data_IF_004786567512
#
_entry.id   IF_004786567512
#
_cell.length_a   1.000
_cell.length_b   1.000
_cell.length_c   1.000
_cell.angle_alpha   90.00
_cell.angle_beta   90.00
_cell.angle_gamma   90.00
#
_symmetry.space_group_name_H-M   'P 1'
#
loop_
_entity.id
_entity.type
_entity.pdbx_description
1 polymer ?
#
# COMPACT_ATOMS: atom_id res chain seq x y z
N UNK A 1 -8.61 -16.25 11.65
CA UNK A 1 -9.23 -14.97 12.46
C UNK A 1 -8.67 -14.04 11.38
N UNK A 2 -9.47 -13.13 10.75
CA UNK A 2 -9.19 -11.72 10.06
C UNK A 2 -8.52 -10.99 10.85
N UNK A 3 -7.28 -10.62 10.17
CA UNK A 3 -6.60 -9.83 10.41
C UNK A 3 -7.06 -8.18 10.54
N UNK A 4 -7.45 -7.85 11.64
CA UNK A 4 -8.23 -6.45 12.06
C UNK A 4 -6.74 -5.43 12.01
N UNK A 5 -6.73 -4.59 11.23
CA UNK A 5 -6.07 -3.38 11.44
C UNK A 5 -6.29 -2.29 12.19
N UNK A 6 -6.03 -1.82 13.10
CA UNK A 6 -6.00 -0.82 13.86
C UNK A 6 -5.62 0.59 13.22
N UNK A 7 -6.75 1.68 13.22
CA UNK A 7 -6.26 2.90 13.13
C UNK A 7 -6.16 4.33 14.30
N UNK A 8 -4.65 4.23 14.32
CA UNK A 8 -4.25 5.17 15.50
C UNK A 8 -4.45 6.50 15.20
N UNK A 9 -4.48 7.51 16.10
CA UNK A 9 -4.42 8.95 15.92
C UNK A 9 -3.56 9.51 16.52
N UNK A 10 -2.47 10.25 16.41
CA UNK A 10 -1.57 11.40 17.19
C UNK A 10 -1.54 12.91 16.35
N UNK A 11 -1.46 13.29 17.57
CA UNK A 11 -1.76 15.11 17.32
C UNK A 11 -0.03 15.28 17.48
N UNK A 12 0.65 16.14 16.44
CA UNK A 12 1.58 16.63 16.18
C UNK A 12 1.74 18.37 16.36
N UNK A 13 0.35 19.06 16.87
CA UNK A 13 0.26 20.40 17.49
C UNK A 13 -0.05 20.48 18.59
N UNK A 14 -0.04 21.43 19.60
CA UNK A 14 0.09 21.72 20.70
C UNK A 14 1.03 22.10 21.58
N UNK A 15 1.99 21.55 21.23
CA UNK A 15 3.98 22.30 21.62
C UNK A 15 4.56 22.13 20.34
N UNK A 16 5.29 23.47 21.00
CA UNK A 16 6.46 23.47 19.51
C UNK A 16 7.28 22.18 19.54
N UNK A 17 7.28 21.39 20.45
CA UNK A 17 8.41 20.24 20.48
C UNK A 17 7.69 19.09 19.16
N UNK A 18 6.56 19.14 19.24
CA UNK A 18 5.75 17.76 18.58
C UNK A 18 5.89 18.42 16.99
N UNK A 19 5.52 20.01 16.43
CA UNK A 19 5.05 20.27 15.45
C UNK A 19 7.22 20.13 14.92
N UNK A 20 8.25 20.76 15.61
CA UNK A 20 9.54 20.08 15.35
C UNK A 20 9.41 18.91 15.27
N UNK A 21 8.82 17.80 15.79
CA UNK A 21 9.49 16.62 15.22
C UNK A 21 8.78 16.40 13.80
N UNK A 22 7.47 16.65 13.60
CA UNK A 22 6.70 16.10 12.16
C UNK A 22 8.30 16.55 11.00
N UNK A 23 8.69 17.62 11.26
CA UNK A 23 9.83 18.44 10.26
C UNK A 23 10.85 17.52 10.54
N UNK A 24 11.58 16.88 11.47
CA UNK A 24 12.73 16.36 11.83
C UNK A 24 13.11 15.00 11.54
N UNK A 25 11.85 14.25 12.06
CA UNK A 25 11.64 12.83 11.55
C UNK A 25 10.50 12.09 10.29
N UNK A 26 10.10 13.14 10.18
CA UNK A 26 8.86 12.18 9.07
C UNK A 26 9.13 13.58 7.34
N UNK A 27 9.36 14.36 7.68
CA UNK A 27 10.06 15.45 6.17
C UNK A 27 11.36 14.96 6.02
N UNK A 28 12.48 14.66 7.05
CA UNK A 28 13.60 14.68 7.03
C UNK A 28 14.09 12.77 7.62
N UNK A 29 14.08 11.72 6.66
CA UNK A 29 13.99 10.39 7.23
C UNK A 29 15.07 10.22 7.41
N UNK A 30 15.11 8.96 8.10
CA UNK A 30 16.54 8.80 9.04
C UNK A 30 17.16 7.23 8.52
N UNK A 31 18.69 7.12 8.41
CA UNK A 31 19.36 6.04 8.40
C UNK A 31 19.13 5.33 9.14
N UNK A 32 19.52 3.97 8.80
CA UNK A 32 20.07 3.10 9.60
C UNK A 32 21.31 3.23 10.20
N UNK A 33 22.10 3.36 9.48
CA UNK A 33 23.68 3.91 10.45
C UNK A 33 24.02 4.82 11.30
N UNK A 34 22.75 5.96 11.20
CA UNK A 34 22.75 7.02 12.14
C UNK A 34 22.37 6.40 13.37
N UNK A 35 21.54 5.40 13.26
CA UNK A 35 20.91 4.69 14.76
C UNK A 35 21.12 3.82 14.90
N UNK A 36 22.16 2.58 14.58
CA UNK A 36 22.83 1.32 14.88
C UNK A 36 22.97 1.33 15.95
N UNK A 37 24.07 2.46 16.75
CA UNK A 37 24.12 1.87 17.96
C UNK A 37 23.27 2.47 18.95
N UNK A 38 21.90 2.49 18.90
CA UNK A 38 21.49 2.63 19.80
C UNK A 38 20.17 0.81 19.57
N UNK A 39 20.34 0.67 18.21
CA UNK A 39 19.24 -0.51 18.42
C UNK A 39 20.02 -2.15 18.35
N UNK A 40 19.18 -2.87 19.13
CA UNK A 40 19.73 -4.67 19.39
C UNK A 40 20.08 -4.85 17.90
N UNK A 41 20.85 -6.23 17.91
CA UNK A 41 20.72 -6.75 16.84
C UNK A 41 19.72 -7.33 15.94
N UNK A 42 18.86 -8.16 16.88
CA UNK A 42 17.52 -8.24 15.90
C UNK A 42 16.54 -7.05 15.65
N UNK A 43 16.65 -6.12 16.61
CA UNK A 43 16.01 -4.70 15.67
C UNK A 43 16.84 -4.48 14.66
N UNK A 44 17.72 -4.11 14.42
CA UNK A 44 18.48 -3.88 13.43
C UNK A 44 18.25 -4.46 11.99
N UNK A 45 17.61 -6.34 12.43
CA UNK A 45 17.61 -6.81 11.38
C UNK A 45 16.19 -7.08 11.12
N UNK A 46 15.46 -6.39 11.62
CA UNK A 46 14.19 -6.31 11.35
C UNK A 46 13.97 -5.31 10.36
N UNK A 47 14.63 -3.72 10.81
CA UNK A 47 14.37 -2.74 10.27
C UNK A 47 15.35 -2.84 9.04
N UNK A 48 15.93 -3.67 8.49
CA UNK A 48 17.02 -3.86 7.43
C UNK A 48 16.25 -4.68 6.68
N UNK A 49 15.83 -5.67 7.36
CA UNK A 49 14.55 -6.53 6.43
C UNK A 49 13.50 -5.64 5.83
N UNK A 50 13.00 -4.73 6.43
CA UNK A 50 11.52 -4.30 6.32
C UNK A 50 11.84 -3.28 5.14
N UNK A 51 13.07 -2.54 5.43
CA UNK A 51 13.47 -1.04 4.77
C UNK A 51 14.85 -1.30 3.49
N UNK A 52 15.32 -2.23 3.46
CA UNK A 52 15.98 -2.40 2.44
C UNK A 52 17.45 -1.59 2.73
N UNK A 53 17.51 -1.03 3.81
CA UNK A 53 18.48 0.16 4.01
C UNK A 53 18.29 1.38 3.37
N UNK A 54 16.91 1.70 3.33
CA UNK A 54 16.29 3.29 2.62
C UNK A 54 15.95 3.89 4.18
N UNK A 55 15.86 5.33 3.76
CA UNK A 55 15.74 6.21 5.21
C UNK A 55 14.34 5.58 5.65
N UNK A 56 14.01 5.56 6.97
CA UNK A 56 12.79 5.04 7.34
C UNK A 56 12.48 6.44 7.89
N UNK A 57 10.69 6.62 8.08
CA UNK A 57 10.22 7.28 8.97
C UNK A 57 9.60 6.56 10.53
N UNK A 58 9.91 7.89 11.72
CA UNK A 58 9.91 7.62 12.88
C UNK A 58 9.11 8.38 13.75
N UNK A 59 8.17 7.76 14.56
CA UNK A 59 7.77 8.91 15.61
C UNK A 59 7.45 8.50 16.50
N UNK A 60 7.06 8.96 17.94
CA UNK A 60 7.06 8.56 19.19
C UNK A 60 6.04 9.35 19.73
N UNK A 61 5.74 8.76 21.18
CA UNK A 61 5.11 9.34 22.47
C UNK A 61 5.51 9.00 23.57
N UNK A 62 4.89 9.99 24.27
CA UNK A 62 5.67 10.05 25.87
C UNK A 62 4.74 8.96 26.90
N UNK A 63 5.67 8.27 27.87
CA UNK A 63 4.88 7.27 28.31
C UNK A 63 3.92 7.97 29.25
N UNK A 64 3.21 7.12 29.72
CA UNK A 64 1.17 7.70 30.31
C UNK A 64 0.58 6.62 30.49
N UNK A 65 -0.29 6.05 31.08
CA UNK A 65 -1.07 5.36 31.32
C UNK A 65 -2.14 5.21 30.00
N UNK A 66 -2.27 6.08 28.81
CA UNK A 66 -3.28 6.21 27.92
C UNK A 66 -2.06 5.75 26.74
N UNK A 67 -1.16 5.98 26.60
CA UNK A 67 -0.53 6.04 25.45
C UNK A 67 0.50 4.81 25.54
N UNK A 68 1.18 4.49 27.08
CA UNK A 68 1.29 2.91 27.23
C UNK A 68 0.13 1.73 26.57
N UNK A 69 -0.92 2.06 26.71
CA UNK A 69 -1.96 1.43 26.34
C UNK A 69 -2.51 1.37 25.05
N UNK A 70 -2.67 2.48 24.10
CA UNK A 70 -2.43 2.10 22.66
C UNK A 70 -1.19 1.97 22.10
N UNK A 71 -0.64 2.12 22.65
CA UNK A 71 0.80 1.39 22.15
C UNK A 71 1.45 0.49 22.12
N UNK A 72 0.91 -0.33 23.24
CA UNK A 72 1.11 -1.96 23.45
C UNK A 72 0.10 -2.57 22.24
N UNK A 73 -1.30 -2.04 21.71
CA UNK A 73 -1.67 -2.53 20.79
C UNK A 73 -1.33 -2.58 19.60
N UNK A 74 -0.57 -1.37 19.12
CA UNK A 74 0.11 -1.47 17.60
C UNK A 74 0.90 -2.60 17.55
N UNK A 75 0.36 -3.14 15.84
CA UNK A 75 1.39 -4.12 15.19
C UNK A 75 1.81 -3.77 13.97
N UNK A 76 2.64 -4.87 13.73
CA UNK A 76 2.74 -4.30 12.02
C UNK A 76 1.55 -4.30 11.32
N UNK A 77 1.46 -3.60 10.03
CA UNK A 77 0.41 -2.93 9.46
C UNK A 77 -0.83 -2.19 9.93
N UNK A 78 -1.18 -2.07 10.94
CA UNK A 78 -2.19 -1.07 11.93
C UNK A 78 -1.46 0.60 10.99
N UNK A 79 -2.39 1.12 10.88
CA UNK A 79 -2.20 2.71 10.58
C UNK A 79 -2.60 3.76 11.34
N UNK A 80 -1.81 5.01 11.16
CA UNK A 80 -1.55 5.56 12.05
C UNK A 80 -2.06 7.01 11.13
N UNK A 81 -2.75 8.23 11.36
CA UNK A 81 -3.02 9.64 10.65
C UNK A 81 -2.30 10.45 12.02
N UNK A 82 -1.50 11.63 11.51
CA UNK A 82 -1.06 12.39 12.31
C UNK A 82 -1.60 13.55 12.23
N UNK A 83 -2.26 14.00 13.50
CA UNK A 83 -2.80 15.69 12.85
C UNK A 83 -1.88 17.01 13.64
N UNK A 84 -2.09 18.27 13.09
CA UNK A 84 -1.81 19.44 13.07
C UNK A 84 -2.76 19.90 13.16
N UNK A 85 -2.98 21.07 13.88
CA UNK A 85 -3.99 22.07 14.09
C UNK A 85 -5.23 21.83 13.28
N UNK A 86 -5.77 20.62 13.74
CA UNK A 86 -7.13 20.12 13.00
C UNK A 86 -7.37 19.01 11.38
N UNK A 87 -5.82 19.33 11.05
CA UNK A 87 -5.72 18.43 10.10
C UNK A 87 -5.11 17.59 9.80
N UNK A 88 -5.24 16.48 8.65
CA UNK A 88 -4.35 15.23 9.08
C UNK A 88 -3.08 15.62 7.92
N UNK A 89 -2.54 15.46 8.49
CA UNK A 89 -1.05 16.28 7.85
C UNK A 89 0.28 14.63 7.15
N UNK A 90 -0.02 13.50 7.39
CA UNK A 90 0.41 12.65 7.48
C UNK A 90 -0.30 11.51 7.63
N UNK A 91 -0.56 10.47 7.01
CA UNK A 91 -0.78 9.00 7.40
C UNK A 91 0.27 8.16 6.55
N UNK A 92 0.36 6.79 7.45
CA UNK A 92 1.22 5.71 7.09
C UNK A 92 0.84 4.55 7.85
N UNK A 93 1.40 3.46 7.70
CA UNK A 93 1.41 2.32 8.11
C UNK A 93 2.56 2.02 8.76
N UNK A 94 2.29 0.64 10.43
CA UNK A 94 3.41 0.86 11.22
C UNK A 94 3.95 -0.38 10.85
N UNK A 95 5.72 -0.16 10.81
CA UNK A 95 6.35 -1.15 10.49
C UNK A 95 6.68 -1.73 11.26
N UNK A 96 7.39 -1.50 12.60
CA UNK A 96 7.32 -2.00 13.91
C UNK A 96 7.72 -1.26 15.17
N UNK A 97 7.64 -1.32 16.60
CA UNK A 97 7.97 -0.38 17.41
C UNK A 97 8.97 -0.85 18.32
N UNK A 98 9.39 -0.30 19.55
CA UNK A 98 10.43 -0.11 20.38
C UNK A 98 10.13 0.52 21.50
N UNK A 99 9.96 0.39 22.74
CA UNK A 99 10.18 1.34 23.42
C UNK A 99 11.87 1.62 24.13
N UNK A 100 12.88 2.67 23.73
CA UNK A 100 13.69 2.93 23.93
C UNK A 100 14.15 4.48 24.01
N UNK A 101 14.28 5.01 25.25
CA UNK A 101 14.63 6.20 25.83
C UNK A 101 15.91 6.75 25.31
N UNK A 102 17.09 5.90 25.22
CA UNK A 102 18.24 6.02 24.46
C UNK A 102 17.88 7.05 23.05
N UNK A 103 17.35 6.19 22.18
CA UNK A 103 17.23 6.58 21.00
C UNK A 103 16.33 7.88 21.04
N UNK A 104 15.24 7.57 21.95
CA UNK A 104 14.43 8.83 21.83
C UNK A 104 14.98 10.27 22.39
N UNK A 105 15.75 10.06 23.05
CA UNK A 105 16.35 11.55 23.47
C UNK A 105 17.64 11.36 22.35
N UNK A 106 18.08 10.87 21.81
CA UNK A 106 18.99 11.21 20.07
C UNK A 106 18.41 11.73 19.61
N UNK A 107 17.04 11.73 19.02
CA UNK A 107 16.14 12.10 18.06
C UNK A 107 15.65 13.37 18.43
N UNK A 108 14.70 13.18 19.66
CA UNK A 108 13.89 14.10 19.96
C UNK A 108 14.40 15.38 21.45
N UNK A 109 15.73 14.77 22.07
CA UNK A 109 15.84 15.20 23.12
C UNK A 109 14.34 14.82 24.86
N UNK A 110 14.62 15.83 25.22
CA UNK A 110 13.35 15.66 26.70
C UNK A 110 12.47 16.94 26.79
N UNK A 111 11.25 16.77 27.12
CA UNK A 111 10.22 17.85 27.38
C UNK A 111 10.72 18.77 28.42
N UNK A 112 10.06 19.57 28.98
CA UNK A 112 10.51 21.08 30.02
C UNK A 112 9.90 19.56 31.50
N UNK A 113 9.29 18.59 31.42
CA UNK A 113 9.53 17.52 32.32
C UNK A 113 10.03 16.52 32.79
N UNK A 114 11.30 16.42 31.93
CA UNK A 114 12.50 15.13 31.94
C UNK A 114 12.06 14.38 31.32
N UNK A 115 11.24 13.94 30.44
CA UNK A 115 10.32 13.11 29.60
C UNK A 115 11.07 12.94 28.17
N UNK A 116 10.70 12.28 27.73
CA UNK A 116 11.42 11.71 26.29
C UNK A 116 10.17 10.59 25.50
N UNK A 117 10.02 10.77 24.26
CA UNK A 117 9.18 9.86 23.25
C UNK A 117 9.88 8.33 23.44
N UNK A 118 9.95 8.00 24.14
CA UNK A 118 10.40 7.02 23.97
C UNK A 118 9.96 5.49 23.67
N UNK A 119 8.11 5.60 23.74
CA UNK A 119 6.86 4.70 22.53
C UNK A 119 7.55 5.10 21.75
N UNK A 120 8.30 4.33 20.83
CA UNK A 120 8.98 4.66 19.35
C UNK A 120 7.88 3.63 18.19
N UNK A 121 7.89 4.10 17.12
CA UNK A 121 6.79 3.43 16.34
C UNK A 121 8.06 3.96 14.94
N UNK A 122 7.71 2.80 13.90
CA UNK A 122 8.77 3.45 12.92
C UNK A 122 7.26 2.86 11.58
N UNK A 123 7.51 3.87 10.43
CA UNK A 123 6.11 4.12 9.45
C UNK A 123 6.91 4.25 8.43
N UNK A 124 5.47 3.09 7.61
CA UNK A 124 6.09 2.76 6.30
C UNK A 124 4.83 3.14 5.18
N UNK A 125 4.83 3.45 3.94
CA UNK A 125 3.77 3.53 3.09
C UNK A 125 3.17 5.35 3.34
N UNK A 126 3.98 5.93 3.12
CA UNK A 126 3.70 6.93 3.74
C UNK A 126 2.84 8.05 2.61
N UNK A 127 1.64 8.86 3.24
CA UNK A 127 1.65 9.68 2.46
C UNK A 127 1.03 11.08 3.28
N UNK A 128 1.74 12.11 2.78
CA UNK A 128 1.80 13.33 3.13
C UNK A 128 0.86 14.07 2.20
N UNK A 129 -0.06 14.81 3.29
CA UNK A 129 -1.62 15.24 3.30
C UNK A 129 -2.35 16.43 3.87
N UNK A 130 -3.12 17.34 3.12
CA UNK A 130 -3.12 18.40 3.86
C UNK A 130 -5.11 18.52 4.29
N UNK A 131 -5.74 17.44 4.78
CA UNK A 131 -6.83 18.37 4.65
C UNK A 131 -7.49 17.92 6.25
N UNK A 132 -8.82 18.44 6.20
CA UNK A 132 -9.64 18.61 7.78
C UNK A 132 -9.91 17.37 8.09
N UNK A 133 -9.55 17.24 9.72
CA UNK A 133 -9.68 15.84 10.51
C UNK A 133 -11.31 15.02 10.01
N UNK A 134 -12.21 16.64 9.95
CA UNK A 134 -13.57 16.74 10.16
C UNK A 134 -13.96 15.62 9.09
N UNK A 135 -13.24 15.80 7.75
CA UNK A 135 -13.62 15.21 6.48
C UNK A 135 -13.45 13.86 6.55
N UNK A 136 -12.40 13.25 6.94
CA UNK A 136 -12.56 12.06 7.70
C UNK A 136 -13.10 10.95 9.12
N UNK A 137 -12.90 12.46 9.76
CA UNK A 137 -13.90 11.76 10.94
C UNK A 137 -15.40 11.34 11.00
N UNK A 138 -15.98 12.19 10.28
CA UNK A 138 -17.53 11.55 9.84
C UNK A 138 -17.45 10.16 9.27
N UNK A 139 -16.62 9.65 8.46
CA UNK A 139 -16.37 8.33 8.01
C UNK A 139 -16.02 7.13 8.94
N UNK A 140 -15.57 7.47 10.14
CA UNK A 140 -15.48 7.03 11.25
C UNK A 140 -16.36 6.96 12.28
N UNK A 141 -17.78 7.84 11.55
CA UNK A 141 -18.46 7.61 12.89
C UNK A 141 -18.48 9.21 13.53
N UNK A 142 -17.73 9.99 13.60
CA UNK A 142 -17.48 11.25 14.84
C UNK A 142 -18.20 12.46 14.08
N UNK A 143 -18.75 13.38 15.15
CA UNK A 143 -18.92 14.55 14.48
C UNK A 143 -18.24 15.20 14.02
N UNK A 144 -18.68 16.28 13.39
CA UNK A 144 -17.79 17.10 12.40
C UNK A 144 -16.75 18.18 13.82
N UNK A 145 -17.39 18.77 14.90
CA UNK A 145 -16.92 18.88 15.81
C UNK A 145 -15.62 18.49 16.60
N UNK A 146 -16.07 17.21 16.36
CA UNK A 146 -14.76 16.52 17.18
C UNK A 146 -13.25 17.13 16.75
N UNK A 147 -12.56 17.26 18.04
CA UNK A 147 -11.45 16.99 17.60
C UNK A 147 -10.25 16.11 18.43
N UNK A 148 -9.77 15.13 17.81
CA UNK A 148 -8.72 14.03 18.09
C UNK A 148 -8.01 14.83 19.53
N UNK A 149 -7.57 13.69 20.49
CA UNK A 149 -7.15 14.29 21.64
C UNK A 149 -6.02 13.51 21.75
N UNK A 150 -4.43 13.99 21.78
CA UNK A 150 -3.72 13.14 22.39
C UNK A 150 -3.29 12.31 21.38
N UNK A 151 -2.78 11.24 21.89
CA UNK A 151 -2.26 9.37 20.93
C UNK A 151 -3.63 8.63 21.34
N UNK A 152 -4.08 8.27 20.68
CA UNK A 152 -5.84 7.47 20.85
C UNK A 152 -5.82 6.78 19.66
N UNK A 153 -6.58 5.66 19.34
CA UNK A 153 -7.13 4.44 18.63
C UNK A 153 -8.27 4.94 18.28
N UNK A 154 -9.22 4.85 16.57
CA UNK A 154 -10.00 4.69 16.53
C UNK A 154 -10.81 3.11 16.85
N UNK A 155 -11.80 3.07 17.47
CA UNK A 155 -13.02 2.16 18.16
C UNK A 155 -12.72 0.74 17.02
N UNK A 156 -12.58 -0.37 17.66
CA UNK A 156 -12.93 -1.25 16.82
C UNK A 156 -14.36 -1.54 15.42
N UNK A 157 -14.99 -1.08 16.49
CA UNK A 157 -16.36 -1.08 15.55
C UNK A 157 -16.78 -0.31 14.75
N UNK A 158 -16.05 1.10 14.86
CA UNK A 158 -15.92 1.85 13.53
C UNK A 158 -15.06 1.98 12.39
N UNK A 159 -13.90 1.71 13.20
CA UNK A 159 -12.59 0.86 12.25
C UNK A 159 -13.12 -0.09 11.34
N UNK A 160 -13.97 -1.05 11.78
CA UNK A 160 -14.78 -2.51 10.93
C UNK A 160 -15.57 -1.80 10.04
N UNK A 161 -16.33 -0.96 10.31
CA UNK A 161 -17.52 -0.28 9.78
C UNK A 161 -16.61 0.93 8.45
N UNK A 162 -15.66 1.37 9.03
CA UNK A 162 -14.59 2.21 8.34
C UNK A 162 -14.78 0.84 6.98
N UNK A 163 -13.92 0.01 6.92
CA UNK A 163 -12.98 -0.72 6.32
C UNK A 163 -14.26 -1.49 5.53
N UNK A 164 -15.55 -1.82 5.90
CA UNK A 164 -16.10 -2.55 5.08
C UNK A 164 -17.40 -1.32 4.47
N UNK A 165 -17.15 -0.53 4.62
CA UNK A 165 -18.10 0.73 3.65
C UNK A 165 -17.14 1.12 2.51
N UNK A 166 -15.68 1.60 3.30
CA UNK A 166 -14.80 2.66 2.75
C UNK A 166 -13.84 1.92 2.02
N UNK A 167 -13.22 1.12 2.40
CA UNK A 167 -11.53 -0.13 1.98
C UNK A 167 -10.95 0.60 2.77
N UNK A 168 -9.91 0.73 1.76
CA UNK A 168 -8.34 1.47 1.59
C UNK A 168 -8.20 2.66 2.25
N UNK A 169 -8.44 3.10 3.59
CA UNK A 169 -7.61 4.21 4.09
C UNK A 169 -6.81 5.23 3.76
N UNK A 170 -5.69 4.87 3.01
CA UNK A 170 -4.69 5.91 2.29
C UNK A 170 -5.62 6.30 0.94
N UNK A 171 -6.66 5.33 0.16
CA UNK A 171 -7.20 5.67 -0.99
C UNK A 171 -8.19 6.70 -0.90
N UNK A 172 -8.79 6.40 0.67
CA UNK A 172 -9.75 7.70 1.26
C UNK A 172 -9.12 8.58 1.49
N UNK A 173 -8.03 8.73 1.97
CA UNK A 173 -7.25 10.23 2.47
C UNK A 173 -6.60 10.98 1.51
N UNK A 174 -6.24 10.37 0.26
CA UNK A 174 -5.78 10.35 -0.83
C UNK A 174 -6.83 11.59 -1.54
N UNK A 175 -7.96 10.39 -2.09
CA UNK A 175 -8.95 11.11 -2.96
C UNK A 175 -9.64 12.25 -2.15
N UNK A 176 -9.49 12.38 -0.50
CA UNK A 176 -10.17 13.61 -0.13
C UNK A 176 -9.35 14.50 -0.08
N UNK A 177 -8.08 14.57 -0.19
CA UNK A 177 -6.99 15.65 -0.83
C UNK A 177 -6.71 15.82 -2.13
N UNK A 178 -7.06 15.34 -2.63
CA UNK A 178 -7.77 15.64 -4.14
C UNK A 178 -8.90 16.03 -4.20
N UNK A 179 -9.74 16.57 -3.34
CA UNK A 179 -11.25 16.66 -3.52
C UNK A 179 -12.10 15.76 -4.81
N UNK A 180 -11.66 14.54 -4.40
CA UNK A 180 -12.16 13.84 -5.21
C UNK A 180 -13.57 12.96 -3.99
N UNK A 181 -14.70 12.54 -4.51
CA UNK A 181 -15.65 11.98 -3.75
C UNK A 181 -15.92 11.27 -3.28
N UNK A 182 -16.04 10.48 -1.77
CA UNK A 182 -15.64 9.09 -1.77
C UNK A 182 -17.29 7.95 -1.90
N UNK A 183 -16.78 7.04 -2.55
CA UNK A 183 -17.81 5.89 -2.89
C UNK A 183 -17.96 5.01 -1.52
N UNK A 184 -19.30 4.60 -1.20
CA UNK A 184 -19.16 3.52 -0.31
C UNK A 184 -18.82 2.21 -1.13
N UNK A 185 -18.40 1.19 -0.53
CA UNK A 185 -18.46 0.06 -1.44
C UNK A 185 -19.65 -0.63 -1.57
N UNK A 186 -20.49 -0.83 -2.64
CA UNK A 186 -21.77 -1.31 -3.35
C UNK A 186 -21.24 -3.24 -2.86
N UNK A 187 -21.78 -3.89 -1.95
CA UNK A 187 -21.46 -5.01 -2.32
C UNK A 187 -22.39 -5.71 -3.43
N UNK A 188 -22.33 -5.10 -4.38
CA UNK A 188 -22.82 -6.71 -5.47
C UNK A 188 -22.39 -7.96 -5.35
N UNK A 189 -23.40 -8.83 -5.48
CA UNK A 189 -22.72 -10.04 -5.67
C UNK A 189 -22.50 -10.22 -6.83
N UNK A 190 -20.51 -10.38 -6.79
CA UNK A 190 -20.13 -10.90 -7.77
C UNK A 190 -20.70 -12.17 -8.21
N UNK A 191 -21.49 -11.81 -9.66
CA UNK A 191 -21.50 -13.44 -10.05
C UNK A 191 -20.45 -13.77 -10.86
N UNK A 192 -20.01 -15.48 -10.00
CA UNK A 192 -19.05 -15.65 -10.52
C UNK A 192 -18.98 -15.88 -12.11
N UNK A 193 -17.62 -15.18 -12.45
CA UNK A 193 -17.93 -15.02 -14.08
C UNK A 193 -17.17 -16.50 -14.37
N UNK A 194 -18.19 -17.04 -15.50
CA UNK A 194 -17.38 -18.38 -16.06
C UNK A 194 -16.44 -18.73 -16.07
N UNK A 195 -15.56 -19.48 -15.11
CA UNK A 195 -14.57 -19.97 -15.80
C UNK A 195 -14.05 -20.41 -17.11
N UNK A 196 -13.72 -19.73 -17.81
CA UNK A 196 -13.64 -19.83 -19.17
C UNK A 196 -12.01 -20.46 -18.82
N UNK A 197 -11.70 -21.97 -19.14
CA UNK A 197 -10.53 -22.68 -19.31
C UNK A 197 -9.66 -21.94 -20.09
N UNK A 198 -8.93 -20.98 -19.85
CA UNK A 198 -7.88 -20.33 -20.16
C UNK A 198 -6.87 -21.13 -20.61
N UNK A 199 -6.16 -21.63 -21.72
CA UNK A 199 -5.16 -22.85 -21.76
C UNK A 199 -4.07 -21.77 -21.52
N UNK A 200 -3.48 -21.29 -20.11
CA UNK A 200 -2.31 -20.75 -20.00
C UNK A 200 -0.94 -21.78 -20.21
N UNK A 201 -0.62 -22.12 -20.89
CA UNK A 201 1.14 -22.27 -21.80
C UNK A 201 1.65 -21.53 -22.76
N UNK A 202 1.15 -20.03 -23.11
CA UNK A 202 2.76 -19.69 -23.88
C UNK A 202 3.98 -19.24 -23.17
N UNK A 203 5.08 -19.39 -23.21
CA UNK A 203 6.28 -19.39 -23.01
C UNK A 203 6.34 -17.75 -22.91
N UNK A 204 5.63 -17.67 -23.35
CA UNK A 204 5.49 -15.74 -23.36
C UNK A 204 4.83 -15.19 -21.72
N UNK A 205 3.71 -15.73 -21.77
CA UNK A 205 3.16 -15.24 -20.30
C UNK A 205 4.34 -15.66 -19.48
N UNK A 206 4.78 -16.69 -18.88
CA UNK A 206 5.67 -17.27 -18.01
C UNK A 206 6.79 -16.20 -18.02
N UNK A 207 7.25 -16.01 -19.12
CA UNK A 207 8.35 -15.18 -19.44
C UNK A 207 7.71 -13.76 -18.48
N UNK A 208 6.65 -12.70 -18.99
CA UNK A 208 6.25 -11.82 -18.25
C UNK A 208 5.89 -12.17 -17.12
N UNK A 209 5.68 -13.02 -16.21
CA UNK A 209 4.86 -13.08 -15.05
C UNK A 209 6.44 -12.96 -14.33
N UNK A 210 7.52 -14.27 -15.00
CA UNK A 210 8.73 -13.86 -14.45
C UNK A 210 9.09 -12.60 -14.25
N UNK A 211 9.48 -11.94 -15.26
CA UNK A 211 9.91 -10.65 -15.45
C UNK A 211 9.65 -9.43 -14.30
N UNK A 212 8.12 -9.84 -13.89
CA UNK A 212 7.33 -9.00 -13.05
C UNK A 212 7.78 -9.30 -11.41
N UNK A 213 8.18 -10.50 -11.66
CA UNK A 213 8.21 -11.15 -9.99
C UNK A 213 9.96 -10.46 -9.76
N UNK A 214 10.53 -10.84 -10.94
CA UNK A 214 11.87 -10.36 -10.83
C UNK A 214 11.76 -9.17 -10.17
N UNK A 215 11.65 -7.82 -11.07
CA UNK A 215 11.48 -6.33 -11.17
C UNK A 215 10.66 -6.00 -9.71
N UNK A 216 9.84 -6.87 -9.26
CA UNK A 216 8.60 -6.49 -8.04
C UNK A 216 9.79 -6.84 -7.13
N UNK A 217 10.99 -7.76 -6.81
CA UNK A 217 11.82 -8.59 -5.96
C UNK A 217 12.88 -7.34 -6.02
N UNK A 218 13.40 -7.05 -6.83
CA UNK A 218 14.45 -5.77 -6.95
C UNK A 218 13.89 -4.48 -6.53
N UNK A 219 12.58 -4.26 -6.33
CA UNK A 219 12.10 -2.85 -5.58
C UNK A 219 11.82 -3.24 -4.46
N UNK A 220 12.30 -4.36 -3.96
CA UNK A 220 11.83 -4.58 -2.25
C UNK A 220 10.55 -4.85 -2.14
N UNK A 221 9.35 -5.03 -3.29
CA UNK A 221 8.32 -5.17 -2.85
C UNK A 221 8.46 -7.33 -2.23
N UNK A 222 6.98 -7.02 -1.31
CA UNK A 222 6.39 -8.37 -1.50
C UNK A 222 5.63 -8.86 -3.04
N UNK A 223 6.17 -10.11 -3.12
CA UNK A 223 4.81 -10.27 -4.75
C UNK A 223 4.05 -11.66 -4.31
N UNK A 224 2.71 -11.74 -4.59
CA UNK A 224 1.92 -12.02 -4.64
C UNK A 224 1.62 -12.89 -5.91
N UNK A 225 0.76 -14.35 -6.26
CA UNK A 225 0.63 -14.83 -7.76
C UNK A 225 -0.06 -15.84 -7.34
N UNK A 226 -0.49 -16.08 -8.24
CA UNK A 226 -2.01 -17.50 -7.78
C UNK A 226 -1.42 -18.84 -7.55
N UNK A 227 -1.99 -19.31 -6.75
CA UNK A 227 -1.12 -20.63 -6.45
C UNK A 227 -0.98 -21.65 -7.54
N UNK A 228 -1.82 -21.63 -8.49
CA UNK A 228 -1.52 -22.50 -9.85
C UNK A 228 0.01 -22.50 -10.52
N UNK A 229 0.66 -21.24 -10.20
CA UNK A 229 1.52 -20.46 -10.61
C UNK A 229 2.72 -20.73 -10.26
N UNK A 230 2.58 -20.96 -8.83
CA UNK A 230 3.51 -20.68 -7.78
C UNK A 230 4.65 -21.80 -7.98
N UNK A 231 4.58 -23.10 -8.84
CA UNK A 231 5.33 -24.13 -9.13
C UNK A 231 6.37 -24.33 -10.75
N UNK A 232 5.68 -22.55 -11.05
CA UNK A 232 5.86 -23.03 -12.93
C UNK A 232 8.00 -22.30 -12.00
N UNK A 233 8.29 -22.49 -13.46
CA UNK A 233 9.54 -22.24 -13.53
C UNK A 233 10.27 -21.81 -15.20
N UNK A 234 11.17 -20.65 -14.55
CA UNK A 234 11.78 -19.85 -15.53
C UNK A 234 13.04 -19.53 -15.62
N UNK A 235 14.26 -19.56 -16.78
CA UNK A 235 15.58 -19.30 -16.20
C UNK A 235 16.09 -19.86 -15.17
N UNK A 236 15.80 -21.10 -15.29
CA UNK A 236 16.06 -22.19 -13.75
C UNK A 236 16.02 -21.38 -12.63
N UNK A 237 14.72 -20.64 -12.36
CA UNK A 237 14.57 -20.29 -10.70
C UNK A 237 12.63 -20.80 -10.47
N UNK A 238 12.45 -21.21 -9.88
CA UNK A 238 11.22 -21.47 -9.06
C UNK A 238 10.42 -20.44 -8.37
N UNK A 239 9.23 -20.25 -9.60
CA UNK A 239 8.62 -18.90 -8.63
C UNK A 239 8.45 -18.91 -7.52
N UNK A 240 7.51 -19.91 -6.69
CA UNK A 240 7.80 -20.03 -5.35
C UNK A 240 8.82 -19.49 -4.30
N UNK A 241 10.04 -19.73 -4.88
CA UNK A 241 11.01 -19.27 -3.91
C UNK A 241 11.37 -17.45 -3.95
N UNK A 242 10.90 -16.65 -4.85
CA UNK A 242 10.94 -15.32 -4.81
C UNK A 242 8.94 -14.61 -4.82
N UNK A 243 8.33 -15.61 -4.05
CA UNK A 243 6.39 -14.62 -4.26
C UNK A 243 6.45 -15.22 -2.56
N UNK A 244 5.32 -14.83 -1.98
CA UNK A 244 4.49 -15.26 -0.85
C UNK A 244 3.74 -16.29 -0.90
N UNK A 245 4.15 -17.31 -0.06
CA UNK A 245 3.46 -18.60 0.05
C UNK A 245 1.84 -18.64 0.12
N UNK A 246 1.48 -17.88 1.22
CA UNK A 246 0.21 -17.82 1.86
C UNK A 246 -0.19 -16.38 1.69
N UNK A 247 -1.80 -16.28 0.97
CA UNK A 247 -2.05 -15.01 0.64
C UNK A 247 -3.20 -14.29 2.14
N UNK A 248 -2.49 -13.08 2.63
CA UNK A 248 -2.80 -12.91 4.21
C UNK A 248 -4.12 -11.92 3.71
N UNK A 249 -5.38 -12.48 4.30
CA UNK A 249 -6.49 -11.44 3.73
C UNK A 249 -6.87 -10.91 4.89
N UNK A 250 -6.71 -9.85 4.64
CA UNK A 250 -7.77 -8.26 5.38
C UNK A 250 -8.70 -7.86 5.20
N UNK A 251 -9.92 -7.12 5.76
CA UNK A 251 -10.86 -6.67 5.69
C UNK A 251 -10.57 -5.28 4.41
N UNK A 252 -9.48 -5.03 4.26
CA UNK A 252 -9.05 -3.85 2.97
C UNK A 252 -8.49 -4.62 1.49
N UNK A 253 -7.92 -6.00 1.68
CA UNK A 253 -7.28 -6.48 0.55
C UNK A 253 -8.56 -7.90 0.36
N UNK A 254 -8.73 -7.77 -0.67
CA UNK A 254 -9.94 -7.88 -1.12
C UNK A 254 -10.37 -9.49 -1.72
N UNK A 255 -10.34 -10.58 -1.85
CA UNK A 255 -10.30 -12.21 -2.32
C UNK A 255 -10.17 -12.27 -3.47
N UNK A 256 -10.61 -11.45 -4.25
CA UNK A 256 -10.26 -11.49 -5.81
C UNK A 256 -9.18 -11.13 -6.52
N UNK A 257 -7.94 -10.27 -5.81
CA UNK A 257 -6.81 -10.46 -5.68
C UNK A 257 -6.18 -11.81 -6.56
N UNK A 258 -6.18 -13.17 -5.44
CA UNK A 258 -5.91 -14.57 -5.59
C UNK A 258 -5.77 -14.96 -6.59
N UNK A 259 -6.38 -14.77 -7.93
CA UNK A 259 -6.31 -14.72 -9.01
C UNK A 259 -6.08 -13.95 -10.30
N UNK A 260 -5.56 -12.76 -9.52
CA UNK A 260 -4.37 -11.73 -10.78
C UNK A 260 -3.39 -12.25 -10.45
N UNK A 261 -2.53 -12.61 -11.69
CA UNK A 261 -1.00 -12.67 -12.21
C UNK A 261 -0.19 -12.30 -11.49
N UNK A 262 -0.06 -11.12 -11.22
CA UNK A 262 0.93 -10.94 -10.88
C UNK A 262 0.50 -9.28 -9.65
N UNK A 263 0.93 -9.56 -8.16
CA UNK A 263 0.59 -8.94 -7.50
C UNK A 263 1.83 -7.97 -6.43
N UNK A 264 1.75 -6.98 -6.24
CA UNK A 264 3.16 -5.94 -6.13
C UNK A 264 2.80 -5.48 -4.28
N UNK A 265 3.10 -6.01 -3.25
CA UNK A 265 3.20 -5.57 -2.45
C UNK A 265 3.76 -4.96 -1.50
N UNK A 266 3.67 -3.77 -0.80
CA UNK A 266 4.82 -3.06 0.28
C UNK A 266 4.62 -3.85 1.74
N UNK A 267 5.33 -4.14 2.05
CA UNK A 267 4.77 -5.65 3.39
C UNK A 267 3.47 -6.44 3.49
N UNK A 268 3.04 -6.90 4.29
CA UNK A 268 1.95 -8.11 4.39
C UNK A 268 0.71 -7.30 3.71
N UNK A 269 0.33 -6.38 3.66
CA UNK A 269 -0.80 -5.26 3.59
C UNK A 269 -1.13 -4.50 2.84
N UNK A 270 -0.12 -3.36 2.27
CA UNK A 270 -0.09 -2.65 1.10
C UNK A 270 0.04 -3.19 -0.30
N UNK A 271 -1.16 -2.96 -0.62
CA UNK A 271 -1.25 -3.17 -2.41
C UNK A 271 -0.75 -2.09 -3.24
N UNK A 272 1.01 -2.13 -3.96
CA UNK A 272 1.16 -1.25 -4.34
C UNK A 272 1.19 -1.12 -6.15
N UNK A 273 0.64 -2.03 -6.89
CA UNK A 273 0.19 -2.79 -8.09
C UNK A 273 -0.27 -3.32 -8.04
N UNK A 274 -1.31 -4.31 -9.36
CA UNK A 274 -1.62 -5.59 -9.66
C UNK A 274 -1.72 -5.45 -11.15
N UNK A 275 -1.23 -6.30 -11.60
CA UNK A 275 -1.03 -6.89 -13.13
C UNK A 275 -1.87 -7.97 -13.49
N UNK A 276 -2.14 -7.69 -14.89
CA UNK A 276 -2.71 -8.91 -15.41
C UNK A 276 -1.57 -9.30 -16.98
N UNK A 277 -1.60 -10.37 -17.40
CA UNK A 277 -1.04 -10.92 -18.34
C UNK A 277 -1.93 -11.38 -19.50
N UNK A 278 -2.08 -10.42 -20.45
CA UNK A 278 -2.95 -10.75 -21.14
C UNK A 278 -2.45 -11.32 -22.82
N UNK A 279 -2.53 -12.64 -22.48
CA UNK A 279 -2.00 -13.33 -23.55
C UNK A 279 -3.42 -13.99 -24.64
N UNK A 280 -4.39 -14.24 -23.95
CA UNK A 280 -5.39 -15.50 -25.08
C UNK A 280 -6.29 -14.20 -26.14
N UNK A 281 -7.23 -14.72 -26.70
CA UNK A 281 -7.69 -14.17 -27.77
C UNK A 281 -8.66 -13.45 -27.18
N UNK A 282 -9.48 -13.65 -25.61
CA UNK A 282 -10.85 -13.02 -25.15
C UNK A 282 -9.60 -11.73 -24.06
N UNK A 283 -9.07 -10.72 -24.63
CA UNK A 283 -9.00 -9.66 -23.55
C UNK A 283 -9.71 -9.28 -22.11
N UNK A 284 -11.18 -10.18 -22.43
CA UNK A 284 -12.27 -9.45 -21.14
C UNK A 284 -11.74 -9.89 -20.05
N UNK A 285 -11.42 -11.24 -20.01
CA UNK A 285 -10.88 -11.80 -18.65
C UNK A 285 -10.16 -11.39 -17.51
N UNK A 286 -9.28 -10.70 -18.15
CA UNK A 286 -8.10 -9.88 -17.09
C UNK A 286 -8.55 -8.79 -16.76
N UNK A 287 -9.30 -7.89 -17.72
CA UNK A 287 -10.38 -6.58 -17.29
C UNK A 287 -11.43 -6.85 -16.16
N UNK A 288 -12.07 -8.38 -16.57
CA UNK A 288 -13.08 -8.46 -15.26
C UNK A 288 -12.26 -9.05 -14.16
N UNK A 289 -11.54 -9.48 -13.90
CA UNK A 289 -10.45 -9.50 -12.49
C UNK A 289 -10.23 -7.96 -12.33
N UNK A 290 -9.21 -7.30 -13.01
CA UNK A 290 -9.31 -6.03 -12.30
C UNK A 290 -9.98 -4.88 -11.89
N UNK A 291 -11.65 -4.97 -12.62
CA UNK A 291 -12.93 -4.67 -12.42
C UNK A 291 -13.37 -4.97 -10.89
N UNK A 292 -13.26 -5.96 -10.69
CA UNK A 292 -13.67 -6.73 -9.64
C UNK A 292 -13.01 -6.36 -8.46
N UNK A 293 -11.48 -6.21 -8.55
CA UNK A 293 -10.64 -5.38 -7.51
C UNK A 293 -10.76 -3.94 -6.93
N UNK A 294 -10.73 -3.51 -8.73
CA UNK A 294 -11.64 -1.81 -8.65
C UNK A 294 -13.20 -1.63 -7.81
N UNK A 295 -13.54 -2.54 -7.75
CA UNK A 295 -15.16 -2.72 -7.52
C UNK A 295 -15.15 -2.73 -6.16
N UNK A 296 -14.24 -3.69 -5.55
CA UNK A 296 -14.17 -3.84 -3.88
C UNK A 296 -13.08 -2.97 -3.47
N UNK A 297 -12.53 -2.15 -3.96
CA UNK A 297 -11.61 -1.04 -3.60
C UNK A 297 -11.78 0.48 -4.60
N UNK A 298 -13.33 0.86 -4.18
CA UNK A 298 -13.36 1.83 -4.91
C UNK A 298 -12.35 3.19 -5.19
N UNK A 299 -12.13 3.54 -3.38
CA UNK A 299 -11.25 4.41 -3.09
C UNK A 299 -10.09 4.13 -3.34
N UNK A 300 -9.18 3.01 -3.73
CA UNK A 300 -8.24 3.02 -3.96
C UNK A 300 -7.29 3.67 -4.75
N UNK A 301 -5.71 3.88 -5.34
CA UNK A 301 -5.12 4.88 -5.94
C UNK A 301 -3.96 4.47 -6.65
N UNK A 302 -3.68 2.98 -5.86
CA UNK A 302 -2.68 1.89 -6.81
C UNK A 302 -3.21 1.78 -8.26
N UNK A 303 -2.20 1.88 -9.31
CA UNK A 303 -2.58 1.49 -10.71
C UNK A 303 -2.37 -0.18 -11.13
N UNK A 304 -3.53 -0.26 -11.39
CA UNK A 304 -3.57 -1.56 -12.26
C UNK A 304 -2.90 -1.35 -13.76
N UNK A 305 -2.56 -2.47 -14.38
CA UNK A 305 -2.12 -2.69 -15.27
C UNK A 305 -2.47 -4.08 -16.11
N UNK A 306 -2.65 -3.83 -17.33
CA UNK A 306 -2.95 -5.16 -18.50
C UNK A 306 -1.59 -5.11 -19.20
N UNK A 307 -0.92 -6.40 -19.28
CA UNK A 307 0.47 -6.48 -19.85
C UNK A 307 0.38 -7.38 -20.59
N UNK A 308 0.57 -6.73 -22.44
CA UNK A 308 0.43 -7.26 -23.15
C UNK A 308 1.20 -7.17 -24.49
N UNK A 309 1.27 -7.47 -25.26
CA UNK A 309 2.07 -7.46 -26.84
C UNK A 309 1.53 -5.99 -27.72
N UNK A 310 2.23 -5.65 -28.07
CA UNK A 310 1.78 -4.03 -28.76
C UNK A 310 1.00 -3.57 -30.11
N UNK A 311 1.02 -5.60 -30.21
CA UNK A 311 -0.41 -5.72 -31.05
C UNK A 311 -1.65 -5.92 -30.79
N UNK A 312 -2.31 -5.83 -29.25
CA UNK A 312 -3.08 -6.24 -28.61
C UNK A 312 -3.62 -4.52 -27.48
N UNK A 313 -2.86 -3.53 -28.40
CA UNK A 313 -2.73 -2.41 -27.32
C UNK A 313 -3.83 -1.65 -27.71
N UNK A 314 -4.35 -1.58 -29.22
CA UNK A 314 -5.48 -0.75 -29.62
C UNK A 314 -7.04 -1.54 -29.21
N UNK A 315 -6.74 -2.64 -29.24
CA UNK A 315 -7.95 -3.79 -28.80
C UNK A 315 -8.43 -3.76 -27.38
N UNK A 316 -6.82 -3.39 -26.48
CA UNK A 316 -7.17 -3.01 -24.89
C UNK A 316 -7.82 -1.58 -25.13
N UNK A 317 -7.21 -0.37 -25.65
CA UNK A 317 -7.83 0.53 -25.66
C UNK A 317 -9.10 0.83 -26.08
N UNK A 318 -9.66 0.11 -26.80
CA UNK A 318 -10.90 -0.19 -27.07
C UNK A 318 -11.73 -0.65 -26.06
N UNK A 319 -11.45 -1.83 -25.77
CA UNK A 319 -12.74 -2.56 -24.59
C UNK A 319 -12.41 -1.07 -23.48
N UNK A 320 -11.38 -1.03 -23.21
CA UNK A 320 -11.15 0.16 -21.75
C UNK A 320 -12.04 1.02 -21.65
N UNK A 321 -12.68 1.57 -23.46
CA UNK A 321 -13.13 3.19 -23.48
C UNK A 321 -14.69 2.61 -23.59
N UNK A 322 -15.09 1.49 -23.35
CA UNK A 322 -16.64 0.71 -23.78
C UNK A 322 -17.48 1.71 -22.42
N UNK A 323 -18.44 2.42 -22.71
CA UNK A 323 -19.24 3.10 -21.44
C UNK A 323 -19.36 2.05 -19.88
N UNK A 324 -19.61 0.86 -19.86
CA UNK A 324 -19.54 -0.28 -19.07
C UNK A 324 -18.28 -0.37 -18.52
N UNK A 325 -17.05 0.13 -18.84
CA UNK A 325 -15.66 0.06 -18.24
C UNK A 325 -15.33 1.30 -17.68
N UNK A 326 -15.24 2.43 -18.37
CA UNK A 326 -15.13 3.88 -18.37
C UNK A 326 -16.55 4.88 -17.94
N UNK A 327 -17.54 4.09 -17.57
CA UNK A 327 -18.40 5.00 -17.12
C UNK A 327 -18.14 5.47 -15.51
N UNK A 328 -19.18 6.37 -15.12
CA UNK A 328 -18.83 6.36 -13.52
C UNK A 328 -18.53 5.73 -12.47
N UNK A 329 -19.36 4.53 -12.60
CA UNK A 329 -19.28 3.88 -11.40
C UNK A 329 -17.77 2.82 -11.48
N UNK A 330 -16.91 2.48 -12.61
CA UNK A 330 -15.94 1.79 -12.46
C UNK A 330 -14.26 2.61 -12.86
N UNK A 331 -14.62 3.29 -13.78
CA UNK A 331 -13.63 4.57 -14.42
C UNK A 331 -12.60 3.56 -14.59
N UNK A 332 -12.33 2.21 -15.04
CA UNK A 332 -11.19 1.34 -15.60
C UNK A 332 -10.34 2.24 -16.29
N UNK A 333 -10.59 2.57 -17.19
CA UNK A 333 -9.45 3.77 -18.13
C UNK A 333 -9.33 4.52 -17.67
N UNK A 334 -9.54 5.07 -16.30
CA UNK A 334 -8.36 5.94 -15.75
C UNK A 334 -7.15 5.64 -14.66
N UNK A 335 -7.66 4.11 -14.12
CA UNK A 335 -7.08 3.34 -12.91
C UNK A 335 -5.97 2.21 -13.83
N UNK A 336 -6.96 1.68 -14.89
CA UNK A 336 -6.21 0.74 -15.90
C UNK A 336 -4.91 1.03 -16.99
N UNK A 337 -3.61 0.86 -16.60
CA UNK A 337 -2.58 1.50 -17.80
C UNK A 337 -2.22 0.39 -18.66
N UNK A 338 -1.96 0.50 -19.99
CA UNK A 338 -1.72 -0.80 -20.97
C UNK A 338 0.18 -0.47 -20.65
N UNK A 339 0.47 -2.06 -20.19
CA UNK A 339 2.27 -2.15 -20.47
C UNK A 339 2.06 -2.66 -21.38
N UNK A 340 3.70 -2.52 -22.19
CA UNK A 340 4.16 -3.36 -23.28
C UNK A 340 4.82 -4.33 -23.18
N UNK A 341 4.65 -5.81 -23.24
CA UNK A 341 5.82 -6.86 -23.35
C UNK A 341 7.34 -6.37 -23.28
N UNK A 342 7.26 -5.13 -24.46
CA UNK A 342 8.67 -4.82 -25.05
C UNK A 342 8.88 -3.71 -23.83
N UNK A 343 7.97 -2.80 -22.91
CA UNK A 343 8.73 -1.96 -21.97
C UNK A 343 9.05 -2.77 -20.65
N UNK A 344 8.53 -4.09 -20.79
CA UNK A 344 8.69 -4.79 -19.44
C UNK A 344 9.87 -5.39 -19.63
N UNK A 345 10.42 -6.03 -21.11
CA UNK A 345 11.32 -6.53 -21.51
C UNK A 345 12.79 -5.67 -21.09
N UNK A 346 12.66 -4.20 -21.76
CA UNK A 346 13.42 -3.41 -22.03
C UNK A 346 14.34 -2.78 -20.04
N UNK A 347 12.96 -2.62 -19.13
CA UNK A 347 12.92 -2.08 -17.89
C UNK A 347 13.88 -3.58 -17.43
N UNK A 348 13.81 -4.69 -17.06
CA UNK A 348 13.93 -5.78 -16.87
C UNK A 348 15.36 -6.30 -17.24
N UNK A 349 15.69 -5.82 -18.39
CA UNK A 349 17.45 -6.19 -18.94
C UNK A 349 18.03 -5.10 -18.62
N UNK A 350 17.32 -3.78 -18.27
CA UNK A 350 18.31 -2.81 -17.99
C UNK A 350 18.80 -2.90 -16.34
N UNK A 351 18.33 -3.47 -15.61
CA UNK A 351 18.27 -3.68 -13.93
C UNK A 351 18.95 -5.23 -14.29
N UNK A 352 19.05 -6.29 -15.33
CA UNK A 352 19.83 -7.36 -14.71
C UNK A 352 21.06 -7.56 -14.20
N UNK A 353 21.51 -6.33 -13.98
CA UNK A 353 23.27 -6.60 -13.39
C UNK A 353 23.18 -5.54 -12.16
N UNK A 354 22.09 -4.47 -12.02
CA UNK A 354 21.97 -3.55 -10.88
C UNK A 354 21.29 -4.12 -9.45
N UNK A 355 21.84 -3.41 -8.94
CA UNK A 355 21.51 -3.53 -7.49
C UNK A 355 20.28 -2.97 -6.64
N UNK A 356 19.50 -2.36 -7.36
CA UNK A 356 18.39 -1.55 -6.89
C UNK A 356 17.33 -1.35 -8.19
N UNK A 357 15.97 -1.19 -7.80
CA UNK A 357 15.04 -0.51 -8.80
C UNK A 357 14.15 -0.07 -8.01
N UNK A 358 13.92 1.42 -8.90
CA UNK A 358 12.78 2.28 -8.37
C UNK A 358 11.73 1.71 -8.30
N UNK A 359 10.31 1.29 -7.79
CA UNK A 359 9.06 1.06 -8.46
C UNK A 359 8.47 1.65 -9.19
N UNK A 360 8.70 3.35 -9.38
CA UNK A 360 7.78 3.87 -9.70
C UNK A 360 8.07 4.30 -11.18
N UNK A 361 9.75 3.72 -11.67
CA UNK A 361 10.42 3.52 -12.86
C UNK A 361 9.38 2.28 -13.98
N UNK A 362 8.68 1.99 -13.50
CA UNK A 362 8.19 0.82 -14.22
C UNK A 362 6.38 1.05 -13.67
N UNK A 363 6.14 1.71 -12.64
CA UNK A 363 4.51 2.30 -13.17
C UNK A 363 4.29 3.20 -13.33
N UNK A 364 5.34 4.49 -14.28
CA UNK A 364 4.93 5.65 -14.78
C UNK A 364 5.23 5.17 -16.19
N UNK A 365 5.66 4.14 -16.64
CA UNK A 365 5.82 3.59 -18.09
C UNK A 365 4.45 3.03 -18.43
N UNK A 366 3.26 2.79 -17.63
CA UNK A 366 1.97 2.35 -18.42
C UNK A 366 1.50 3.51 -18.92
N UNK A 367 0.88 3.42 -20.08
CA UNK A 367 -0.44 4.31 -20.93
C UNK A 367 -1.24 4.46 -20.34
N UNK A 368 -1.89 5.50 -19.86
CA UNK A 368 -3.01 5.38 -19.19
C UNK A 368 -4.26 5.71 -20.59
N UNK A 369 -5.55 5.41 -21.06
CA UNK A 369 -6.73 5.00 -22.05
C UNK A 369 -7.35 6.55 -22.28
N UNK A 370 -7.00 7.19 -21.00
CA UNK A 370 -8.10 8.55 -21.27
C UNK A 370 -7.04 9.52 -21.39
N UNK A 371 -6.01 9.40 -22.06
CA UNK A 371 -4.85 10.45 -21.82
C UNK A 371 -4.73 10.75 -23.81
N UNK A 372 -5.80 11.55 -24.11
CA UNK A 372 -5.53 12.28 -25.15
C UNK A 372 -6.77 13.68 -25.32
#
# INVERSE_FOLDING_TARGET
MENKRNIFITLAGGNVAAERHFYETIQNKKGLDEIRQFLSPEERSDLISIYHSSPFIVWGATPGKMNDHFWKQMKPGDQVMIVNNGKIKFVGEIATKTKNKTLANHFWGNNNSGNTWELIYFIVNEKIVNIPFSKVGVLFGYNESFKPRGFSKVNDENTEKFYQLYGDLFGVVENINNNNEIQPINKVEVVEILKEKIEHTTTEHDEMQWRLIRLGTLAGMNIWIPKNDQNKKYEGCVFKEKVMREFHISLDVPPTITNIDVVWKFGMYSIKSAFEIEHSTAVYSGILRLSDLRSETPNSTFPLFLVAAETRRSKIISELSRPTFSGPCLRLNEVIRYLSYDMVRKVDNSVKDGDAFEVDALLNLGEKVGAM
#
